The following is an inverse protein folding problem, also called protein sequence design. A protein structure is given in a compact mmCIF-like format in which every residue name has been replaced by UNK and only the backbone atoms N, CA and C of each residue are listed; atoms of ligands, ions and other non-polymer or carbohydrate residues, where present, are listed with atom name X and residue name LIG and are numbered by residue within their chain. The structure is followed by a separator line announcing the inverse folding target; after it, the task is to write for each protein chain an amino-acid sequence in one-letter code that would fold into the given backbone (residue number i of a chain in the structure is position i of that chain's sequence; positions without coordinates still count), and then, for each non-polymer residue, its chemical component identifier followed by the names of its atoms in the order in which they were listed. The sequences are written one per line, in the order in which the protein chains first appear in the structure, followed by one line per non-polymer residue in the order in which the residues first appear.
data_IF_971534765816
#
_entry.id   IF_971534765816
#
_cell.length_a   1.000
_cell.length_b   1.000
_cell.length_c   1.000
_cell.angle_alpha   90.00
_cell.angle_beta   90.00
_cell.angle_gamma   90.00
#
_symmetry.space_group_name_H-M   'P 1'
#
loop_
_entity.id
_entity.type
_entity.pdbx_description
1 polymer ?
#
# COMPACT_ATOMS: atom_id res chain seq x y z
N UNK A 1 -9.82 1.29 4.12
CA UNK A 1 -9.36 -0.28 3.89
C UNK A 1 -10.89 -1.06 3.79
N UNK A 2 -10.86 -1.84 2.78
CA UNK A 2 -11.97 -2.57 2.19
C UNK A 2 -12.10 -3.67 3.04
N UNK A 3 -10.93 -4.36 3.66
CA UNK A 3 -10.62 -5.86 4.54
C UNK A 3 -10.68 -5.07 5.73
N UNK A 4 -11.61 -6.28 6.93
CA UNK A 4 -11.29 -5.69 8.53
C UNK A 4 -10.08 -6.65 8.92
N UNK A 5 -9.44 -6.38 9.74
CA UNK A 5 -8.18 -7.47 10.52
C UNK A 5 -9.45 -8.07 11.77
N UNK A 6 -10.02 -7.43 11.60
CA UNK A 6 -11.55 -7.96 12.49
C UNK A 6 -12.31 -9.60 12.63
N UNK A 7 -12.30 -9.76 10.92
CA UNK A 7 -13.07 -10.81 10.60
C UNK A 7 -12.36 -12.15 11.02
N UNK A 8 -13.19 -13.22 10.84
CA UNK A 8 -12.85 -14.36 11.51
C UNK A 8 -12.42 -15.53 10.95
N UNK A 9 -11.89 -15.03 9.43
CA UNK A 9 -10.98 -15.74 8.49
C UNK A 9 -9.56 -15.87 8.91
N UNK A 10 -9.01 -16.91 8.37
CA UNK A 10 -7.56 -17.02 8.54
C UNK A 10 -6.62 -15.86 7.63
N UNK A 11 -6.73 -15.63 7.24
CA UNK A 11 -6.08 -14.08 6.24
C UNK A 11 -6.37 -12.88 7.60
N UNK A 12 -7.26 -12.97 7.89
CA UNK A 12 -7.53 -11.59 8.99
C UNK A 12 -6.78 -11.69 10.88
N UNK A 13 -6.48 -13.35 10.66
CA UNK A 13 -5.64 -13.72 11.74
C UNK A 13 -4.41 -13.32 11.32
N UNK A 14 -3.90 -13.60 10.40
CA UNK A 14 -2.49 -13.63 10.00
C UNK A 14 -2.23 -12.04 10.28
N UNK A 15 -3.18 -11.05 9.00
CA UNK A 15 -2.82 -9.47 8.96
C UNK A 15 -2.83 -9.50 10.61
N UNK A 16 -3.75 -9.76 11.67
CA UNK A 16 -3.37 -9.16 12.87
C UNK A 16 -1.95 -9.42 13.63
N UNK A 17 -1.55 -10.85 13.62
CA UNK A 17 0.17 -11.21 13.64
C UNK A 17 0.70 -10.49 13.17
N UNK A 18 0.67 -10.33 11.86
CA UNK A 18 2.05 -9.82 11.25
C UNK A 18 1.83 -7.85 11.59
N UNK A 19 0.92 -7.21 12.03
CA UNK A 19 0.30 -5.93 12.53
C UNK A 19 1.36 -6.01 13.64
N UNK A 20 0.45 -6.89 14.69
CA UNK A 20 1.38 -6.77 16.13
C UNK A 20 2.84 -6.71 16.02
N UNK A 21 3.47 -7.67 15.02
CA UNK A 21 4.86 -7.75 14.95
C UNK A 21 5.70 -6.83 14.46
N UNK A 22 4.75 -5.87 13.57
CA UNK A 22 5.35 -4.36 13.22
C UNK A 22 4.94 -3.64 14.41
N UNK A 23 4.05 -3.66 15.18
CA UNK A 23 4.07 -2.64 16.57
C UNK A 23 4.78 -2.90 17.36
N UNK A 24 5.04 -4.22 17.60
CA UNK A 24 6.28 -4.62 18.69
C UNK A 24 7.69 -3.86 18.36
N UNK A 25 7.85 -4.19 17.34
CA UNK A 25 9.19 -3.80 16.42
C UNK A 25 9.19 -1.86 16.89
N UNK A 26 8.37 -1.50 15.98
CA UNK A 26 8.31 -0.05 16.67
C UNK A 26 8.55 0.34 17.68
N UNK A 27 7.53 -0.13 19.04
CA UNK A 27 7.53 -0.46 20.10
C UNK A 27 9.53 -0.48 20.47
N UNK A 28 9.55 -1.39 20.55
CA UNK A 28 11.18 -1.32 19.88
C UNK A 28 12.38 -0.42 19.37
N UNK A 29 11.83 0.69 18.90
CA UNK A 29 12.75 1.18 18.11
C UNK A 29 13.47 0.68 16.95
N UNK A 30 13.23 -0.40 16.76
CA UNK A 30 13.74 -1.17 15.69
C UNK A 30 13.64 -0.46 14.18
N UNK A 31 15.02 -0.37 13.55
CA UNK A 31 15.23 0.32 12.21
C UNK A 31 14.31 -0.19 11.36
N UNK A 32 13.88 0.30 10.08
CA UNK A 32 13.27 -0.27 9.09
C UNK A 32 14.29 -1.01 8.17
N UNK A 33 13.64 -2.68 7.56
CA UNK A 33 14.64 -3.11 7.05
C UNK A 33 13.67 -4.07 6.20
N UNK A 34 14.05 -4.95 5.35
CA UNK A 34 13.97 -5.94 4.31
C UNK A 34 12.74 -6.18 4.39
N UNK A 35 12.09 -7.02 5.68
CA UNK A 35 11.46 -7.81 6.78
C UNK A 35 10.41 -6.97 6.63
N UNK A 36 10.62 -5.74 7.20
CA UNK A 36 9.43 -4.56 7.53
C UNK A 36 9.02 -4.11 6.60
N UNK A 37 9.82 -4.26 5.21
CA UNK A 37 8.95 -3.43 4.08
C UNK A 37 8.15 -4.55 3.49
N UNK A 38 8.93 -6.12 3.79
CA UNK A 38 7.85 -7.28 3.03
C UNK A 38 6.48 -7.53 3.79
N UNK A 39 6.38 -7.27 5.33
CA UNK A 39 5.46 -7.31 6.05
C UNK A 39 4.47 -6.13 5.66
N UNK A 40 4.32 -5.03 6.03
CA UNK A 40 3.89 -3.64 5.50
C UNK A 40 3.34 -3.77 3.85
N UNK A 41 4.15 -4.69 3.36
CA UNK A 41 3.86 -4.72 1.60
C UNK A 41 2.68 -5.69 1.59
N UNK A 42 2.74 -6.85 2.44
CA UNK A 42 1.55 -8.25 2.12
C UNK A 42 0.64 -7.60 3.43
N UNK A 43 0.81 -6.70 4.38
CA UNK A 43 -0.09 -6.54 4.92
C UNK A 43 -1.13 -5.37 4.17
N UNK A 44 -0.04 -4.34 3.35
CA UNK A 44 -1.25 -3.46 2.30
C UNK A 44 -2.33 -3.96 1.39
N UNK A 45 -1.77 -5.67 0.58
CA UNK A 45 -2.15 -6.32 0.21
C UNK A 45 -3.71 -6.86 0.94
N UNK A 46 -3.45 -7.20 1.95
CA UNK A 46 -4.56 -8.07 2.42
C UNK A 46 -5.64 -6.53 2.77
N UNK A 47 -5.22 -5.83 3.34
CA UNK A 47 -6.50 -4.56 3.42
C UNK A 47 -6.96 -4.29 2.41
N UNK A 48 -6.61 -4.35 1.07
CA UNK A 48 -7.09 -3.86 0.08
C UNK A 48 -7.63 -4.83 -0.61
N UNK A 49 -7.37 -5.90 -0.58
CA UNK A 49 -7.98 -7.04 -1.32
C UNK A 49 -7.92 -8.50 -0.73
N UNK A 50 -7.86 -8.40 0.24
CA UNK A 50 -8.27 -9.71 1.49
C UNK A 50 -7.51 -10.80 0.90
N UNK A 51 -6.53 -10.79 0.56
CA UNK A 51 -4.97 -11.68 0.32
C UNK A 51 -3.76 -10.84 0.39
N UNK A 52 -2.97 -12.04 0.94
CA UNK A 52 -1.30 -11.66 0.80
C UNK A 52 -1.15 -11.80 -0.44
N UNK A 53 -1.36 -12.51 -1.45
CA UNK A 53 -0.58 -12.91 -2.93
C UNK A 53 -0.64 -11.43 -3.50
N UNK A 54 0.58 -11.28 -4.50
CA UNK A 54 0.70 -10.56 -5.58
C UNK A 54 -0.13 -10.74 -6.88
N UNK A 55 -0.72 -11.81 -6.72
CA UNK A 55 -1.63 -12.68 -8.14
C UNK A 55 -2.59 -12.25 -8.28
N UNK A 56 -3.65 -11.33 -7.43
CA UNK A 56 -4.55 -11.29 -7.40
C UNK A 56 -4.52 -9.21 -8.10
N UNK A 57 -3.89 -9.38 -9.51
CA UNK A 57 -4.03 -8.05 -10.15
C UNK A 57 -5.08 -7.66 -10.91
N UNK A 58 -6.37 -8.60 -10.71
CA UNK A 58 -7.80 -8.58 -11.31
C UNK A 58 -8.48 -8.05 -10.50
N UNK A 59 -8.31 -8.04 -9.26
CA UNK A 59 -9.45 -7.94 -8.21
C UNK A 59 -8.80 -6.64 -7.47
N UNK A 60 -7.46 -6.40 -7.63
CA UNK A 60 -7.12 -5.16 -6.97
C UNK A 60 -7.68 -3.65 -7.61
N UNK A 61 -7.97 -2.97 -6.36
CA UNK A 61 -8.88 -1.96 -6.88
C UNK A 61 -8.14 -0.69 -6.61
N UNK A 62 -6.95 -0.48 -6.22
CA UNK A 62 -5.91 0.49 -6.61
C UNK A 62 -5.08 0.84 -7.96
N UNK A 63 -5.97 0.71 -8.88
CA UNK A 63 -5.61 0.95 -10.29
C UNK A 63 -5.54 2.33 -11.08
N UNK A 64 -4.33 2.39 -11.53
CA UNK A 64 -4.36 4.01 -12.55
C UNK A 64 -5.55 3.65 -13.53
N UNK A 65 -6.00 4.55 -13.84
CA UNK A 65 -7.07 4.68 -15.13
C UNK A 65 -6.18 4.09 -16.43
N UNK A 66 -4.39 4.78 -16.49
CA UNK A 66 -3.80 3.51 -17.93
C UNK A 66 -3.62 2.24 -17.28
N UNK A 67 -3.48 1.89 -16.08
CA UNK A 67 -3.26 0.28 -15.99
C UNK A 67 -4.65 -0.22 -16.39
N UNK A 68 -5.70 -0.16 -15.51
CA UNK A 68 -7.45 -0.32 -15.95
C UNK A 68 -7.28 -0.67 -17.05
N UNK A 69 -7.09 0.25 -18.19
CA UNK A 69 -7.19 0.61 -19.51
C UNK A 69 -6.52 -0.86 -20.26
N UNK A 70 -5.24 -1.03 -19.53
CA UNK A 70 -4.28 -2.11 -19.95
C UNK A 70 -4.50 -3.65 -19.55
N UNK A 71 -5.16 -3.69 -18.26
CA UNK A 71 -5.93 -4.93 -17.42
C UNK A 71 -7.25 -5.51 -18.27
N UNK A 72 -7.92 -4.52 -18.62
CA UNK A 72 -9.54 -4.68 -19.41
C UNK A 72 -9.11 -4.82 -20.61
N UNK A 73 -8.27 -4.51 -21.56
CA UNK A 73 -7.69 -4.85 -22.94
C UNK A 73 -8.40 -6.01 -23.38
N UNK A 74 -7.72 -7.23 -22.35
CA UNK A 74 -8.27 -8.95 -23.20
C UNK A 74 -6.58 -9.34 -23.42
N UNK A 75 -5.53 -8.38 -23.82
CA UNK A 75 -4.04 -9.09 -23.77
C UNK A 75 -4.18 -10.13 -22.58
N UNK A 76 -3.83 -11.53 -23.28
CA UNK A 76 -3.16 -12.29 -22.38
C UNK A 76 -2.10 -12.32 -21.59
N UNK A 77 -1.18 -11.24 -22.26
CA UNK A 77 0.07 -11.21 -21.78
C UNK A 77 0.22 -9.61 -21.08
N UNK A 78 -1.41 -8.94 -20.83
CA UNK A 78 -1.69 -7.64 -19.96
C UNK A 78 -0.54 -7.64 -18.61
N UNK A 79 -0.03 -8.45 -18.24
CA UNK A 79 0.53 -8.12 -16.94
C UNK A 79 1.68 -7.63 -16.79
N UNK A 80 2.67 -8.21 -18.50
CA UNK A 80 3.94 -7.15 -18.45
C UNK A 80 3.91 -5.62 -18.62
N UNK A 81 3.15 -5.21 -18.91
CA UNK A 81 2.83 -3.92 -18.90
C UNK A 81 2.57 -2.51 -17.74
N UNK A 82 2.34 -3.87 -16.73
CA UNK A 82 1.95 -2.95 -15.74
C UNK A 82 2.56 -3.47 -14.07
N UNK A 83 3.18 -2.99 -13.31
CA UNK A 83 3.36 -3.12 -12.18
C UNK A 83 2.91 -3.20 -11.03
N UNK A 84 2.65 -3.11 -9.71
CA UNK A 84 2.58 -2.34 -8.47
C UNK A 84 3.83 -1.19 -8.75
N UNK A 85 3.42 0.25 -8.56
CA UNK A 85 4.06 1.22 -8.47
C UNK A 85 4.52 0.87 -6.87
N UNK A 86 5.91 0.71 -6.94
CA UNK A 86 6.44 0.82 -5.42
C UNK A 86 7.80 1.14 -5.31
N UNK A 87 7.65 2.35 -4.86
CA UNK A 87 8.40 3.13 -4.16
C UNK A 87 7.86 3.98 -3.00
N UNK A 88 8.13 3.90 -1.52
CA UNK A 88 8.07 4.48 -0.78
C UNK A 88 7.13 5.75 -0.51
N UNK A 89 6.24 5.36 0.48
CA UNK A 89 5.74 5.83 2.09
C UNK A 89 5.78 4.21 2.65
N UNK A 90 6.26 3.19 2.36
CA UNK A 90 6.64 2.17 2.95
C UNK A 90 7.43 2.41 4.24
N UNK A 91 8.48 2.73 4.19
CA UNK A 91 9.31 3.84 5.02
C UNK A 91 8.76 4.80 6.10
N UNK A 92 7.78 5.42 5.01
CA UNK A 92 7.18 6.17 6.41
C UNK A 92 5.91 6.03 6.83
N UNK A 93 5.34 4.88 6.40
CA UNK A 93 4.27 3.88 7.56
C UNK A 93 5.08 3.37 8.15
N UNK A 94 6.18 2.97 8.24
CA UNK A 94 7.18 1.95 9.31
C UNK A 94 7.31 3.59 10.38
N UNK A 95 7.70 4.95 9.63
CA UNK A 95 8.55 5.78 10.37
C UNK A 95 6.91 6.44 11.36
N UNK A 96 5.81 6.22 11.07
CA UNK A 96 4.10 6.84 12.02
C UNK A 96 4.64 5.50 12.78
N UNK A 97 4.81 4.63 12.47
CA UNK A 97 4.35 4.16 13.41
C UNK A 97 5.61 3.84 14.61
N UNK A 98 7.10 4.30 14.29
CA UNK A 98 7.69 4.71 15.33
C UNK A 98 7.53 5.75 15.80
N UNK A 99 7.31 7.09 15.24
CA UNK A 99 7.31 8.36 15.89
C UNK A 99 5.87 8.29 16.97
N UNK A 100 4.65 6.95 16.55
CA UNK A 100 4.01 6.80 17.49
C UNK A 100 3.93 5.74 18.44
N UNK A 101 5.18 5.32 18.42
CA UNK A 101 5.80 4.36 19.01
C UNK A 101 5.51 3.84 20.68
N UNK A 102 4.87 5.02 21.52
CA UNK A 102 4.74 4.23 22.44
C UNK A 102 2.90 4.63 22.93
N UNK A 103 2.36 4.80 22.07
CA UNK A 103 0.82 5.09 22.12
C UNK A 103 0.39 4.00 21.04
N UNK A 104 0.93 3.31 19.55
CA UNK A 104 0.30 3.03 18.71
C UNK A 104 -0.24 1.16 18.80
N UNK A 105 -1.44 1.63 18.45
CA UNK A 105 -2.37 0.05 19.09
C UNK A 105 -2.30 -0.56 17.66
N UNK A 106 -2.70 -1.98 17.81
CA UNK A 106 -3.13 -2.77 16.61
C UNK A 106 -3.99 -2.00 15.22
N UNK A 107 -4.94 -1.19 15.53
CA UNK A 107 -6.07 -0.66 15.13
C UNK A 107 -5.15 0.83 13.89
N UNK A 108 -4.95 0.89 15.03
CA UNK A 108 -3.94 2.61 14.23
C UNK A 108 -3.46 2.02 14.04
N UNK A 109 -2.21 1.20 13.72
CA UNK A 109 -1.11 0.56 12.76
C UNK A 109 -1.97 0.16 11.23
N UNK A 110 -3.25 -0.74 11.61
CA UNK A 110 -3.86 -1.19 10.64
C UNK A 110 -4.32 0.18 9.54
N UNK A 111 -4.91 0.95 10.22
CA UNK A 111 -5.06 2.66 9.43
C UNK A 111 -4.24 3.25 8.74
N UNK A 112 -2.73 3.14 9.42
CA UNK A 112 -1.81 3.89 8.80
C UNK A 112 -1.50 2.99 7.52
N UNK A 113 -1.29 1.82 7.76
CA UNK A 113 -0.59 0.91 6.58
C UNK A 113 -1.67 0.70 5.82
N UNK A 114 -3.24 0.99 5.63
CA UNK A 114 -4.39 0.59 5.04
C UNK A 114 -4.40 2.24 4.41
N UNK A 115 -4.21 3.40 4.73
CA UNK A 115 -3.66 4.87 4.00
C UNK A 115 -3.41 4.88 2.77
N UNK A 116 -2.18 4.23 2.29
CA UNK A 116 -1.20 4.15 1.54
C UNK A 116 -0.82 2.85 0.93
N UNK A 117 -1.83 1.62 0.46
CA UNK A 117 -1.41 0.29 -0.16
C UNK A 117 -0.70 0.70 -1.62
N UNK A 118 0.07 -0.01 -1.70
CA UNK A 118 0.63 -0.24 -3.28
C UNK A 118 -0.56 0.46 -4.32
N UNK A 119 -0.03 1.01 -5.47
CA UNK A 119 -0.91 0.95 -6.67
C UNK A 119 -0.73 0.40 -7.97
N UNK A 120 -1.52 -0.39 -8.53
CA UNK A 120 -1.29 -0.71 -9.45
C UNK A 120 -1.13 0.20 -10.70
N UNK A 121 -0.37 0.72 -11.62
CA UNK A 121 0.35 1.44 -12.74
C UNK A 121 0.83 0.62 -13.59
N UNK A 122 0.99 1.42 -15.06
CA UNK A 122 1.56 0.77 -16.06
C UNK A 122 3.46 0.77 -15.66
N UNK A 123 4.17 0.03 -15.98
CA UNK A 123 5.42 0.33 -15.98
C UNK A 123 5.69 2.27 -17.34
N UNK A 124 5.17 2.52 -17.70
CA UNK A 124 5.39 3.80 -18.30
C UNK A 124 5.17 4.77 -17.52
N UNK A 125 3.91 4.41 -16.41
CA UNK A 125 3.72 5.43 -15.10
C UNK A 125 4.91 5.29 -14.29
N UNK A 126 5.16 4.24 -14.00
CA UNK A 126 6.53 4.09 -12.88
C UNK A 126 7.62 4.58 -13.68
N UNK A 127 8.23 4.45 -15.02
CA UNK A 127 9.01 5.08 -15.37
C UNK A 127 9.29 6.53 -15.31
N UNK A 128 8.08 7.62 -15.61
CA UNK A 128 7.19 9.00 -15.30
C UNK A 128 7.81 9.03 -14.21
N UNK A 129 7.41 8.68 -12.84
CA UNK A 129 7.48 8.75 -11.42
C UNK A 129 9.10 8.59 -11.31
N UNK A 130 9.95 8.01 -11.96
CA UNK A 130 11.41 7.71 -11.54
C UNK A 130 11.88 9.11 -12.06
N UNK A 131 11.47 9.17 -13.48
CA UNK A 131 12.01 10.71 -14.06
C UNK A 131 11.92 12.14 -13.42
N UNK A 132 10.51 11.97 -12.26
CA UNK A 132 10.24 13.72 -11.60
C UNK A 132 11.09 13.24 -10.40
N UNK A 133 11.72 12.60 -9.95
CA UNK A 133 12.47 11.93 -8.83
C UNK A 133 11.84 11.25 -7.57
N UNK A 134 10.64 10.71 -7.58
CA UNK A 134 10.03 10.34 -6.98
C UNK A 134 10.58 8.87 -6.62
N UNK A 135 11.33 8.22 -7.35
CA UNK A 135 12.42 7.06 -7.13
C UNK A 135 13.21 6.74 -6.24
N UNK A 136 13.34 7.97 -5.10
CA UNK A 136 13.74 8.02 -4.08
C UNK A 136 13.00 8.88 -2.95
N UNK A 137 12.34 9.82 -3.19
CA UNK A 137 11.75 10.36 -2.13
C UNK A 137 10.23 10.89 -2.77
N UNK A 138 9.56 12.14 -1.62
CA UNK A 138 8.35 12.99 -2.19
C UNK A 138 7.19 12.27 -1.69
N UNK A 139 6.47 12.96 -0.76
CA UNK A 139 5.20 12.50 -0.41
C UNK A 139 4.39 11.93 -1.20
N UNK A 140 3.47 10.98 -0.50
CA UNK A 140 2.49 9.74 -1.32
C UNK A 140 1.14 10.46 -2.29
N UNK A 141 0.92 12.10 -1.35
CA UNK A 141 -0.19 12.96 -1.63
C UNK A 141 -0.15 13.76 -3.18
N UNK A 142 1.71 13.84 -3.16
CA UNK A 142 2.35 14.23 -4.21
C UNK A 142 2.31 13.70 -5.37
N UNK A 143 2.67 12.43 -5.24
CA UNK A 143 2.77 11.57 -6.17
C UNK A 143 1.42 11.16 -6.51
N UNK A 144 0.61 10.75 -5.77
CA UNK A 144 -0.86 10.28 -6.15
C UNK A 144 -1.76 10.83 -7.02
N UNK A 145 -1.26 12.81 -6.89
CA UNK A 145 -1.73 13.84 -7.80
C UNK A 145 -1.21 13.70 -8.93
N UNK A 146 0.06 13.23 -9.19
CA UNK A 146 0.50 12.42 -10.94
C UNK A 146 -0.13 11.50 -11.55
N UNK A 147 -0.91 10.40 -10.69
CA UNK A 147 -1.46 9.23 -11.10
C UNK A 147 -3.10 9.51 -11.38
N UNK A 148 -4.03 8.86 -12.50
CA UNK A 148 -5.45 9.40 -12.55
C UNK A 148 -5.42 8.22 -11.77
N UNK A 149 -5.98 8.16 -10.61
CA UNK A 149 -6.60 6.79 -10.18
C UNK A 149 -8.81 7.25 -10.20
N UNK A 150 -9.34 6.91 -10.83
CA UNK A 150 -10.62 7.25 -11.05
C UNK A 150 -11.29 6.62 -9.91
N UNK A 151 -11.98 7.64 -8.35
CA UNK A 151 -12.71 6.78 -7.97
C UNK A 151 -12.22 6.53 -6.41
N UNK A 152 -10.50 7.13 -6.41
CA UNK A 152 -10.41 6.80 -5.41
C UNK A 152 -9.67 8.41 -4.50
N UNK A 153 -10.29 8.76 -3.16
CA UNK A 153 -9.97 9.99 -2.37
C UNK A 153 -9.11 9.40 -1.49
N UNK A 154 -8.09 10.13 -1.11
CA UNK A 154 -7.72 9.78 0.33
C UNK A 154 -8.05 10.04 1.30
N UNK A 155 -7.96 9.94 2.88
CA UNK A 155 -9.21 10.30 3.96
C UNK A 155 -8.28 11.31 4.01
N UNK A 156 -7.07 12.10 3.88
CA UNK A 156 -6.58 13.20 4.30
C UNK A 156 -7.28 14.13 3.26
N UNK A 157 -7.64 14.06 1.88
CA UNK A 157 -8.45 14.51 1.32
C UNK A 157 -9.97 14.72 1.21
N UNK A 158 -10.39 13.97 2.28
CA UNK A 158 -11.50 13.68 2.45
C UNK A 158 -12.29 14.52 3.83
N UNK A 159 -11.23 14.99 4.71
CA UNK A 159 -11.33 15.69 5.99
C UNK A 159 -11.84 16.79 5.77
N UNK A 160 -13.02 17.78 6.04
CA UNK A 160 -12.93 19.22 6.05
C UNK A 160 -11.90 19.98 6.81
N UNK A 161 -11.29 20.98 6.23
CA UNK A 161 -10.50 22.02 7.23
C UNK A 161 -11.00 22.22 7.95
#
# INVERSE_FOLDING_TARGET
MRYSIHDDTLDAKKARILINALVDCAKAGVRPSFSINKMLWGVSLYLECGSFNRENWRTYNRVSDAAKQVRDSGDKSWKKNVTFEHVRPIGKMYQMLLDERETVTLDRAALIIGEYPPVLITVKEELRMSELGFKHGGKPEERYAHIPIGGFTLRSEAAPR
#
